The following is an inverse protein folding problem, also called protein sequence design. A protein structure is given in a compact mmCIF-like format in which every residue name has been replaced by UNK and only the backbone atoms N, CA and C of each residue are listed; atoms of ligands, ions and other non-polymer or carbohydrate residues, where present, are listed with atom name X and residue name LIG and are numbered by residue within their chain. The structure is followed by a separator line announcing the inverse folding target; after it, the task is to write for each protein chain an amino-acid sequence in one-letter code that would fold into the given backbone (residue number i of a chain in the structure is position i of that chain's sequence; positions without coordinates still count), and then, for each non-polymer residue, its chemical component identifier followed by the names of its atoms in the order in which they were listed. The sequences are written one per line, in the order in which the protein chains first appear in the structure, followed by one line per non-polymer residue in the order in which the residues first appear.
data_IF_894402843357
#
_entry.id   IF_894402843357
#
_cell.length_a   1.000
_cell.length_b   1.000
_cell.length_c   1.000
_cell.angle_alpha   90.00
_cell.angle_beta   90.00
_cell.angle_gamma   90.00
#
_symmetry.space_group_name_H-M   'P 1'
#
loop_
_entity.id
_entity.type
_entity.pdbx_description
1 polymer ?
#
# COMPACT_ATOMS: atom_id res chain seq x y z
N UNK A 1 -27.04 -39.53 -63.29
CA UNK A 1 -25.95 -40.41 -61.93
C UNK A 1 -25.24 -39.29 -61.80
N UNK A 2 -25.71 -39.11 -60.44
CA UNK A 2 -25.18 -38.09 -59.21
C UNK A 2 -24.08 -38.33 -58.28
N UNK A 3 -22.55 -37.45 -58.83
CA UNK A 3 -21.20 -37.85 -58.16
C UNK A 3 -21.00 -37.28 -57.33
N UNK A 4 -21.30 -37.86 -56.33
CA UNK A 4 -20.79 -37.36 -54.32
C UNK A 4 -19.70 -36.89 -54.53
N UNK A 5 -19.68 -35.54 -53.58
CA UNK A 5 -18.21 -35.18 -53.43
C UNK A 5 -18.00 -35.82 -52.38
N UNK A 6 -17.01 -35.57 -52.22
CA UNK A 6 -16.07 -36.70 -50.98
C UNK A 6 -15.28 -35.25 -50.07
N UNK A 7 -15.69 -34.67 -49.55
CA UNK A 7 -15.46 -33.72 -48.73
C UNK A 7 -14.84 -34.21 -47.36
N UNK A 8 -13.12 -34.72 -47.67
CA UNK A 8 -12.39 -35.29 -46.49
C UNK A 8 -11.45 -34.23 -45.89
N UNK A 9 -12.06 -34.34 -44.38
CA UNK A 9 -11.57 -32.92 -43.45
C UNK A 9 -9.87 -33.69 -43.44
N UNK A 10 -8.84 -32.63 -43.67
CA UNK A 10 -7.59 -32.85 -43.53
C UNK A 10 -7.74 -33.21 -41.69
N UNK A 11 -7.30 -34.52 -41.67
CA UNK A 11 -6.53 -34.45 -40.09
C UNK A 11 -5.19 -34.26 -40.51
N UNK A 12 -5.31 -33.05 -39.81
CA UNK A 12 -4.00 -32.22 -38.78
C UNK A 12 -3.61 -33.11 -37.61
N UNK A 13 -2.57 -33.68 -38.14
CA UNK A 13 -1.85 -34.78 -37.62
C UNK A 13 -1.37 -33.70 -36.02
N UNK A 14 -1.18 -34.87 -35.21
CA UNK A 14 -0.69 -34.79 -33.38
C UNK A 14 0.22 -34.05 -33.82
N UNK A 15 0.74 -32.76 -33.93
CA UNK A 15 1.93 -32.12 -33.55
C UNK A 15 2.52 -32.31 -31.84
N UNK A 16 2.94 -33.08 -31.92
CA UNK A 16 3.69 -32.73 -30.73
C UNK A 16 4.43 -31.62 -30.79
N UNK A 17 3.98 -30.80 -30.02
CA UNK A 17 4.85 -29.09 -29.41
C UNK A 17 6.15 -29.76 -28.72
N UNK A 18 6.52 -29.53 -29.36
CA UNK A 18 8.14 -29.32 -29.26
C UNK A 18 8.03 -28.33 -28.19
N UNK A 19 8.79 -27.79 -27.09
CA UNK A 19 8.95 -27.11 -26.75
C UNK A 19 9.87 -26.43 -26.91
N UNK A 20 9.96 -24.60 -27.04
CA UNK A 20 10.84 -23.99 -27.53
C UNK A 20 12.38 -24.30 -26.55
N UNK A 21 13.42 -24.23 -27.21
CA UNK A 21 14.88 -24.00 -26.64
C UNK A 21 15.34 -23.03 -25.69
N UNK A 22 15.98 -22.69 -24.84
CA UNK A 22 16.19 -21.45 -24.19
C UNK A 22 16.98 -20.36 -25.54
N UNK A 23 17.49 -20.77 -26.42
CA UNK A 23 17.97 -20.20 -27.00
C UNK A 23 16.93 -19.65 -28.06
N UNK A 24 16.14 -20.52 -28.44
CA UNK A 24 15.01 -19.89 -29.49
C UNK A 24 14.09 -18.65 -28.96
N UNK A 25 14.13 -18.91 -27.69
CA UNK A 25 13.00 -18.30 -26.83
C UNK A 25 13.77 -16.91 -26.94
N UNK A 26 14.98 -16.51 -26.58
CA UNK A 26 15.94 -15.48 -27.04
C UNK A 26 16.14 -14.61 -27.83
N UNK A 27 15.66 -15.51 -29.25
CA UNK A 27 15.63 -15.14 -30.48
C UNK A 27 14.19 -14.54 -30.58
N UNK A 28 13.11 -15.05 -30.08
CA UNK A 28 11.77 -14.15 -30.37
C UNK A 28 12.10 -12.95 -29.98
N UNK A 29 10.57 -12.51 -30.65
CA UNK A 29 10.23 -10.69 -30.56
C UNK A 29 9.45 -11.08 -28.97
N UNK A 30 9.50 -9.61 -28.32
CA UNK A 30 8.97 -9.38 -27.08
C UNK A 30 7.97 -10.08 -27.08
N UNK A 31 6.77 -9.33 -27.88
CA UNK A 31 5.46 -9.89 -27.69
C UNK A 31 5.33 -11.65 -28.29
N UNK A 32 6.01 -12.41 -29.18
CA UNK A 32 5.92 -13.70 -28.97
C UNK A 32 6.54 -14.06 -27.87
N UNK A 33 7.68 -14.18 -27.50
CA UNK A 33 8.15 -14.38 -26.20
C UNK A 33 7.00 -14.47 -25.23
N UNK A 34 6.04 -13.61 -24.72
CA UNK A 34 5.56 -13.19 -23.98
C UNK A 34 4.36 -14.05 -23.53
N UNK A 35 3.70 -14.16 -25.07
CA UNK A 35 2.89 -15.18 -25.55
C UNK A 35 3.24 -16.63 -25.36
N UNK A 36 4.68 -16.92 -25.32
CA UNK A 36 5.11 -18.42 -25.11
C UNK A 36 4.94 -18.89 -24.27
N UNK A 37 5.62 -17.94 -23.44
CA UNK A 37 5.84 -18.19 -21.87
C UNK A 37 4.71 -17.99 -20.82
N UNK A 38 3.55 -17.28 -21.43
CA UNK A 38 1.80 -17.59 -20.57
C UNK A 38 1.42 -18.96 -21.05
N UNK A 39 2.11 -20.05 -21.66
CA UNK A 39 0.89 -20.96 -21.86
C UNK A 39 2.42 -22.27 -21.86
N UNK A 40 4.14 -21.57 -21.63
CA UNK A 40 4.59 -22.59 -20.75
C UNK A 40 4.37 -23.14 -19.34
N UNK A 41 4.81 -24.67 -19.15
CA UNK A 41 4.40 -24.76 -17.57
C UNK A 41 5.37 -24.14 -16.34
N UNK A 42 5.04 -23.70 -15.61
CA UNK A 42 6.09 -23.02 -14.76
C UNK A 42 6.61 -24.04 -13.91
N UNK A 43 8.06 -23.23 -13.56
CA UNK A 43 8.96 -24.39 -13.22
C UNK A 43 8.72 -25.31 -11.94
N UNK A 44 9.40 -26.22 -11.62
CA UNK A 44 9.39 -27.31 -10.79
C UNK A 44 8.81 -26.29 -9.35
N UNK A 45 9.95 -25.89 -9.16
CA UNK A 45 9.67 -24.80 -7.38
C UNK A 45 8.86 -23.92 -7.70
N UNK A 46 8.31 -23.14 -8.86
CA UNK A 46 7.37 -22.14 -8.30
C UNK A 46 5.95 -22.91 -8.81
N UNK A 47 5.96 -24.05 -9.21
CA UNK A 47 4.83 -25.26 -8.98
C UNK A 47 4.37 -25.79 -7.22
N UNK A 48 5.69 -25.86 -6.70
CA UNK A 48 5.70 -26.40 -5.28
C UNK A 48 5.17 -25.11 -4.67
N UNK A 49 5.78 -24.03 -4.80
CA UNK A 49 5.40 -22.67 -3.70
C UNK A 49 3.90 -22.54 -4.47
N UNK A 50 3.35 -22.26 -5.51
CA UNK A 50 1.78 -22.09 -5.79
C UNK A 50 0.93 -23.38 -5.12
N UNK A 51 1.21 -24.80 -5.36
CA UNK A 51 0.74 -25.70 -4.37
C UNK A 51 0.63 -25.11 -2.97
N UNK A 52 1.79 -25.31 -1.96
CA UNK A 52 1.50 -24.67 -0.64
C UNK A 52 0.79 -23.41 -0.25
N UNK A 53 0.75 -22.74 -1.36
CA UNK A 53 -0.42 -21.44 -1.35
C UNK A 53 -1.31 -21.74 -1.70
N UNK A 54 -2.18 -22.60 -2.48
CA UNK A 54 -3.17 -23.25 -2.70
C UNK A 54 -3.31 -23.66 -1.44
N UNK A 55 -2.70 -24.80 -1.13
CA UNK A 55 -2.76 -25.52 0.54
C UNK A 55 -3.59 -24.61 1.95
N UNK A 56 -2.62 -23.51 1.44
CA UNK A 56 -2.81 -22.58 2.89
C UNK A 56 -4.33 -21.86 2.57
N UNK A 57 -4.83 -21.62 1.33
CA UNK A 57 -5.65 -20.72 1.43
C UNK A 57 -6.69 -21.74 1.50
N UNK A 58 -6.80 -23.30 0.84
CA UNK A 58 -7.68 -23.93 1.49
C UNK A 58 -7.65 -24.49 2.61
N UNK A 59 -7.23 -24.70 3.73
CA UNK A 59 -6.82 -24.78 4.96
C UNK A 59 -7.73 -23.85 5.76
N UNK A 60 -7.61 -22.50 5.17
CA UNK A 60 -7.72 -21.05 5.58
C UNK A 60 -9.28 -21.21 5.57
N UNK A 61 -10.19 -21.34 3.77
CA UNK A 61 -11.86 -21.75 3.78
C UNK A 61 -11.64 -23.02 4.63
N UNK A 62 -11.13 -24.02 4.78
CA UNK A 62 -11.28 -25.35 5.73
C UNK A 62 -11.64 -24.97 7.24
N UNK A 63 -10.68 -24.16 7.97
CA UNK A 63 -11.34 -23.64 8.94
C UNK A 63 -12.08 -22.09 9.39
N UNK A 64 -12.63 -21.56 8.15
CA UNK A 64 -13.67 -20.57 8.23
C UNK A 64 -14.85 -21.23 7.71
N UNK A 65 -14.58 -22.57 7.19
CA UNK A 65 -15.67 -23.28 7.17
C UNK A 65 -16.32 -24.36 8.27
N UNK A 66 -15.24 -25.03 9.11
CA UNK A 66 -15.16 -25.34 10.07
C UNK A 66 -16.01 -24.92 11.29
N UNK A 67 -15.71 -23.47 11.17
CA UNK A 67 -16.87 -22.77 12.59
C UNK A 67 -18.67 -23.31 11.95
N UNK A 68 -19.15 -23.39 11.45
CA UNK A 68 -20.75 -23.30 11.00
C UNK A 68 -21.15 -25.28 11.10
N UNK A 69 -19.79 -26.28 11.00
CA UNK A 69 -20.19 -27.49 11.68
C UNK A 69 -20.48 -27.93 12.65
N UNK A 70 -21.95 -27.76 13.16
CA UNK A 70 -22.56 -28.49 13.94
C UNK A 70 -22.18 -29.75 14.77
N UNK A 71 -21.81 -29.65 16.50
CA UNK A 71 -21.83 -30.56 17.11
C UNK A 71 -23.70 -30.95 17.73
N UNK A 72 -23.41 -32.38 17.08
CA UNK A 72 -24.69 -33.09 17.85
C UNK A 72 -24.56 -32.86 19.63
N UNK A 73 -25.49 -32.49 20.21
CA UNK A 73 -25.77 -32.70 21.84
C UNK A 73 -24.36 -32.26 22.99
N UNK A 74 -25.01 -31.34 23.73
CA UNK A 74 -24.60 -31.09 25.01
C UNK A 74 -24.57 -29.60 25.10
N UNK A 75 -26.12 -29.20 25.65
CA UNK A 75 -26.09 -27.87 26.32
C UNK A 75 -25.19 -27.41 27.30
N UNK A 76 -24.25 -26.46 27.43
CA UNK A 76 -23.73 -25.83 27.94
C UNK A 76 -24.00 -24.17 27.62
N UNK A 77 -24.60 -23.85 28.68
CA UNK A 77 -25.50 -22.32 28.46
C UNK A 77 -24.41 -21.17 28.33
N UNK A 78 -23.18 -21.23 27.58
CA UNK A 78 -22.06 -19.88 28.32
C UNK A 78 -21.80 -19.78 26.28
N UNK A 79 -22.20 -20.20 25.11
CA UNK A 79 -21.78 -20.12 24.35
C UNK A 79 -22.47 -18.41 23.61
N UNK A 80 -23.16 -17.68 23.57
CA UNK A 80 -23.51 -16.74 22.92
C UNK A 80 -23.22 -15.45 23.97
N UNK A 81 -22.88 -14.76 24.60
CA UNK A 81 -22.48 -14.00 25.37
C UNK A 81 -20.76 -14.18 25.02
N UNK A 82 -20.03 -14.96 25.51
CA UNK A 82 -18.35 -15.70 25.28
C UNK A 82 -18.27 -15.16 23.47
N UNK A 83 -19.05 -15.94 23.08
CA UNK A 83 -18.81 -14.98 21.28
C UNK A 83 -18.88 -13.52 21.01
N UNK A 84 -19.64 -13.06 21.51
CA UNK A 84 -20.15 -11.56 21.52
C UNK A 84 -18.97 -10.97 21.93
N UNK A 85 -18.77 -11.22 23.60
CA UNK A 85 -17.01 -10.87 24.07
C UNK A 85 -16.16 -11.14 23.20
N UNK A 86 -15.63 -11.87 22.78
CA UNK A 86 -14.75 -12.30 21.69
C UNK A 86 -14.48 -12.03 20.72
N UNK A 87 -16.24 -11.30 20.20
CA UNK A 87 -15.81 -10.34 19.16
C UNK A 87 -15.81 -9.11 19.47
N UNK A 88 -16.16 -8.74 20.35
CA UNK A 88 -15.54 -7.04 21.19
C UNK A 88 -13.68 -7.23 20.96
N UNK A 89 -13.43 -7.97 21.95
CA UNK A 89 -12.28 -8.67 22.06
C UNK A 89 -11.41 -8.22 20.43
N UNK A 90 -11.81 -9.15 20.01
CA UNK A 90 -10.94 -9.25 18.56
C UNK A 90 -11.12 -7.50 17.75
N UNK A 91 -12.69 -6.86 18.00
CA UNK A 91 -12.44 -5.44 17.07
C UNK A 91 -11.33 -4.56 17.94
N UNK A 92 -11.00 -4.77 19.30
CA UNK A 92 -10.57 -3.88 20.52
C UNK A 92 -9.17 -4.30 19.55
N UNK A 93 -8.36 -5.57 19.65
CA UNK A 93 -7.40 -5.72 19.40
C UNK A 93 -6.82 -5.64 17.91
N UNK A 94 -7.77 -5.31 17.17
CA UNK A 94 -7.76 -4.93 15.38
C UNK A 94 -7.66 -3.93 15.43
N UNK A 95 -8.17 -2.55 16.29
CA UNK A 95 -8.05 -1.93 16.13
C UNK A 95 -6.82 -1.31 16.88
N UNK A 96 -6.12 -1.84 18.08
CA UNK A 96 -5.47 -1.80 18.65
C UNK A 96 -3.80 -1.93 17.41
N UNK A 97 -3.87 -3.33 17.19
CA UNK A 97 -3.11 -3.39 16.15
C UNK A 97 -2.32 -2.40 14.66
N UNK A 98 -3.92 -1.94 14.44
CA UNK A 98 -3.91 -0.71 13.42
C UNK A 98 -3.09 0.13 14.04
N UNK A 99 -3.53 0.78 15.30
CA UNK A 99 -2.99 1.97 15.55
C UNK A 99 -1.28 1.65 16.16
N UNK A 100 -0.90 0.09 16.63
CA UNK A 100 0.49 0.00 16.62
C UNK A 100 1.18 0.11 15.17
N UNK A 101 0.64 -0.27 14.19
CA UNK A 101 1.14 -0.31 12.74
C UNK A 101 1.52 0.64 12.12
N UNK A 102 0.20 1.68 12.39
CA UNK A 102 0.23 3.24 12.05
C UNK A 102 1.57 3.93 12.88
N UNK A 103 1.44 4.02 14.26
CA UNK A 103 2.75 4.09 14.95
C UNK A 103 3.90 4.10 14.37
N UNK A 104 4.15 2.70 14.12
CA UNK A 104 5.70 2.19 13.66
C UNK A 104 6.23 2.84 12.45
N UNK A 105 5.03 3.09 11.91
CA UNK A 105 5.18 3.43 10.45
C UNK A 105 6.01 4.74 10.66
N UNK A 106 4.86 5.75 11.16
CA UNK A 106 5.46 7.14 11.70
C UNK A 106 6.61 7.44 12.47
N UNK A 107 7.08 6.45 13.31
CA UNK A 107 8.26 6.58 14.01
C UNK A 107 9.43 5.99 13.03
N UNK A 108 9.66 5.38 11.91
CA UNK A 108 10.27 5.10 11.05
C UNK A 108 10.65 5.90 10.37
N UNK A 109 9.38 6.45 10.01
CA UNK A 109 9.55 8.08 9.01
C UNK A 109 9.98 9.24 10.05
N UNK A 110 9.99 9.46 11.26
CA UNK A 110 10.95 10.08 11.95
C UNK A 110 11.73 10.10 11.87
N UNK A 111 12.39 8.49 12.01
CA UNK A 111 13.94 8.33 12.58
C UNK A 111 14.98 8.64 11.32
N UNK A 112 13.99 8.46 10.23
CA UNK A 112 14.44 8.62 8.59
C UNK A 112 14.64 9.76 8.38
N UNK A 113 14.00 10.62 8.58
CA UNK A 113 13.80 12.26 8.77
C UNK A 113 14.97 12.88 9.55
N UNK A 114 15.20 12.66 10.76
CA UNK A 114 16.50 12.88 11.48
C UNK A 114 17.55 12.60 10.99
N UNK A 115 18.02 10.74 10.71
CA UNK A 115 19.20 10.61 10.35
C UNK A 115 19.68 11.16 8.69
N UNK A 116 18.21 11.44 8.13
CA UNK A 116 18.74 12.09 6.57
C UNK A 116 19.42 13.55 6.93
N UNK A 117 18.56 14.28 8.45
CA UNK A 117 18.87 15.87 8.34
C UNK A 117 20.12 15.66 9.24
N UNK A 118 21.13 14.55 9.87
CA UNK A 118 21.74 14.41 10.56
C UNK A 118 22.91 14.75 9.38
N UNK A 119 22.55 13.57 8.30
CA UNK A 119 23.85 13.16 7.63
C UNK A 119 24.38 14.75 6.54
N UNK A 120 22.74 14.95 6.32
CA UNK A 120 23.31 16.20 5.10
C UNK A 120 23.84 17.64 6.71
N UNK A 121 23.65 17.31 7.41
CA UNK A 121 24.67 18.26 8.36
C UNK A 121 25.91 18.02 8.43
N UNK A 122 26.47 16.65 8.98
CA UNK A 122 27.49 16.16 8.54
C UNK A 122 28.26 16.39 7.02
N UNK A 123 27.73 16.32 5.77
CA UNK A 123 28.33 16.40 4.69
C UNK A 123 28.45 17.97 4.62
N UNK A 124 27.61 18.82 5.02
CA UNK A 124 28.06 20.40 5.10
C UNK A 124 29.17 20.54 6.13
N UNK A 125 29.12 20.23 6.93
CA UNK A 125 30.09 20.68 8.07
C UNK A 125 31.53 19.81 7.30
N UNK A 126 31.66 19.41 6.90
CA UNK A 126 32.82 18.63 5.93
C UNK A 126 32.93 18.88 4.72
N UNK A 127 32.37 20.36 4.53
CA UNK A 127 32.88 20.71 3.24
C UNK A 127 34.40 21.60 3.85
N UNK A 128 35.05 21.66 2.64
CA UNK A 128 36.41 22.44 2.68
C UNK A 128 36.75 23.81 2.88
N UNK A 129 35.46 24.61 2.60
CA UNK A 129 35.23 26.18 2.53
C UNK A 129 33.66 26.03 2.78
N UNK A 130 33.30 27.48 3.48
CA UNK A 130 32.29 28.03 3.26
C UNK A 130 31.69 27.93 2.31
N UNK A 131 32.19 28.46 0.74
CA UNK A 131 31.40 28.70 0.36
C UNK A 131 30.79 27.38 -0.72
N UNK A 132 31.48 26.53 -0.54
CA UNK A 132 30.62 25.41 -1.32
C UNK A 132 29.87 24.64 -0.38
N UNK A 133 29.81 24.72 1.40
CA UNK A 133 29.20 24.57 2.45
C UNK A 133 27.39 25.17 1.91
N UNK A 134 27.44 26.47 2.15
CA UNK A 134 26.51 27.15 1.72
C UNK A 134 26.20 26.60 0.00
N UNK A 135 26.65 26.54 -0.75
CA UNK A 135 25.92 26.03 -2.22
C UNK A 135 25.71 24.35 -1.78
N UNK A 136 26.16 23.71 -1.70
CA UNK A 136 25.47 22.39 -0.74
C UNK A 136 24.17 22.63 -0.09
N UNK A 137 23.96 23.81 0.67
CA UNK A 137 22.53 23.99 1.32
C UNK A 137 21.58 24.18 0.30
N UNK A 138 21.97 25.24 -0.91
CA UNK A 138 20.95 25.93 -1.61
C UNK A 138 20.56 24.58 -2.66
N UNK A 139 21.27 23.49 -2.76
CA UNK A 139 20.84 22.61 -3.26
C UNK A 139 19.94 21.58 -2.59
N UNK A 140 19.38 21.72 -1.66
CA UNK A 140 18.57 21.27 -0.58
C UNK A 140 17.24 21.76 -1.23
N UNK A 141 16.14 20.86 -0.99
CA UNK A 141 14.54 21.24 -0.96
C UNK A 141 14.41 21.95 0.59
N UNK A 142 14.12 23.39 0.27
CA UNK A 142 13.87 23.83 1.45
C UNK A 142 12.14 23.66 2.01
N UNK A 143 12.51 23.25 3.18
CA UNK A 143 11.43 22.46 3.80
C UNK A 143 10.84 24.10 4.13
N UNK A 144 9.39 24.08 3.15
CA UNK A 144 8.59 25.18 3.89
C UNK A 144 7.98 24.79 5.27
N UNK A 145 8.18 25.31 6.27
CA UNK A 145 7.97 24.95 7.48
C UNK A 145 6.28 25.93 7.31
N UNK A 146 5.25 24.37 7.57
CA UNK A 146 3.71 25.31 7.70
C UNK A 146 3.87 25.83 9.14
N UNK A 147 4.11 27.10 9.06
CA UNK A 147 3.84 28.24 9.99
C UNK A 147 2.43 28.09 9.88
N UNK A 148 1.66 27.46 10.82
CA UNK A 148 0.40 27.13 11.69
C UNK A 148 -0.43 28.84 11.21
N UNK A 149 -0.68 29.54 10.57
CA UNK A 149 -1.02 31.31 10.82
C UNK A 149 -2.43 30.85 11.51
N UNK A 150 -2.30 30.06 12.65
CA UNK A 150 -3.44 29.37 13.65
C UNK A 150 -3.35 31.11 13.85
N UNK A 151 -4.77 32.03 14.05
CA UNK A 151 -5.13 33.20 14.15
C UNK A 151 -5.12 33.03 15.60
N UNK A 152 -4.18 33.51 15.98
CA UNK A 152 -3.87 34.51 17.75
C UNK A 152 -4.90 35.18 18.66
N UNK A 153 -6.10 36.12 17.59
CA UNK A 153 -6.83 36.53 17.95
C UNK A 153 -7.99 35.76 18.68
N UNK A 154 -8.51 36.13 20.11
CA UNK A 154 -9.71 35.90 20.62
C UNK A 154 -10.81 36.29 20.13
N UNK A 155 -12.00 36.13 20.13
CA UNK A 155 -13.18 36.40 19.68
C UNK A 155 -13.82 37.72 19.66
N UNK A 156 -12.95 38.19 21.28
CA UNK A 156 -13.42 39.72 21.31
C UNK A 156 -12.48 40.74 21.01
N UNK A 157 -11.44 39.70 20.48
CA UNK A 157 -10.34 40.91 20.22
C UNK A 157 -10.54 41.04 18.21
N UNK A 158 -10.60 39.90 17.72
CA UNK A 158 -11.39 39.56 16.28
C UNK A 158 -12.25 40.66 16.24
N UNK A 159 -13.35 40.92 17.19
CA UNK A 159 -14.80 41.46 16.91
C UNK A 159 -14.25 42.86 16.83
N UNK A 160 -13.15 43.27 17.48
CA UNK A 160 -12.94 45.01 17.84
C UNK A 160 -11.77 44.86 16.68
N UNK A 161 -11.28 44.40 15.94
CA UNK A 161 -10.39 44.16 14.98
C UNK A 161 -11.52 44.31 14.06
N UNK A 162 -12.42 43.86 13.69
CA UNK A 162 -13.55 43.61 12.63
C UNK A 162 -14.21 45.53 12.64
N UNK A 163 -14.28 45.74 14.07
CA UNK A 163 -15.14 46.88 14.17
C UNK A 163 -14.21 48.51 13.78
N UNK A 164 -12.63 48.14 13.98
CA UNK A 164 -11.70 48.87 13.65
C UNK A 164 -11.36 49.09 12.22
N UNK A 165 -11.63 47.88 11.30
CA UNK A 165 -11.45 47.73 10.03
C UNK A 165 -12.96 48.78 8.94
N UNK A 166 -13.95 47.90 9.90
CA UNK A 166 -15.02 48.66 9.28
C UNK A 166 -15.67 50.16 9.67
N UNK A 167 -15.06 50.63 10.49
CA UNK A 167 -14.51 52.39 10.90
C UNK A 167 -14.01 53.15 10.01
N UNK A 168 -14.58 53.22 8.60
CA UNK A 168 -13.74 53.98 7.87
C UNK A 168 -13.70 55.76 8.39
N UNK A 169 -14.40 56.11 8.87
CA UNK A 169 -14.27 57.77 9.90
C UNK A 169 -13.14 57.57 10.57
N UNK A 170 -12.84 56.77 11.74
CA UNK A 170 -11.45 56.76 12.24
C UNK A 170 -12.20 56.94 13.97
N UNK A 171 -13.95 56.96 13.81
CA UNK A 171 -14.59 57.37 15.10
C UNK A 171 -14.24 56.26 16.19
N UNK A 172 -13.64 55.33 16.16
CA UNK A 172 -13.68 54.02 17.21
C UNK A 172 -12.56 54.83 18.08
N UNK A 173 -11.74 54.95 16.95
CA UNK A 173 -9.83 54.79 17.77
C UNK A 173 -9.57 56.68 18.57
N UNK A 174 -10.54 57.99 17.38
CA UNK A 174 -9.85 58.80 17.65
C UNK A 174 -10.27 59.42 19.21
N UNK A 175 -10.05 59.48 19.74
CA UNK A 175 -9.88 60.38 21.09
C UNK A 175 -9.60 61.75 21.20
N UNK A 176 -11.08 62.73 21.17
CA UNK A 176 -10.34 63.91 21.61
C UNK A 176 -9.72 64.44 22.71
#
# INVERSE_FOLDING_TARGET
MSSKSDNKPSTCGNRRRSSATKEDVKRMCPQQRARYLAYEEPPKEAKTWMAMSRQRVSAWESSAAGGKRQTPVGHHHCDDRDEEEKRRQDLIIGQLKAAEARNRVRQMRLQYRNMRTQEINLMISCQSSAQTAVRLELLLPTEESKINTIDCLDKLQRKRVEEILDDEKGLTITRR
#
